data_IF_033187228337
#
_entry.id   IF_033187228337
#
_cell.length_a   1.000
_cell.length_b   1.000
_cell.length_c   1.000
_cell.angle_alpha   90.00
_cell.angle_beta   90.00
_cell.angle_gamma   90.00
#
_symmetry.space_group_name_H-M   'P 1'
#
loop_
_entity.id
_entity.type
_entity.pdbx_description
1 polymer ?
#
# COMPACT_ATOMS: atom_id res chain seq x y z
N UNK A 1 -45.54 0.20 27.56
CA UNK A 1 -44.34 0.47 27.20
C UNK A 1 -43.45 -0.48 26.39
N UNK A 2 -43.76 0.02 24.84
CA UNK A 2 -42.87 -0.52 23.62
C UNK A 2 -42.21 0.49 23.28
N UNK A 3 -40.89 0.28 23.17
CA UNK A 3 -39.73 0.84 22.73
C UNK A 3 -39.72 0.45 21.42
N UNK A 4 -40.37 1.75 20.40
CA UNK A 4 -40.18 1.24 19.07
C UNK A 4 -39.09 1.81 18.16
N UNK A 5 -37.69 0.99 17.99
CA UNK A 5 -36.31 1.73 17.46
C UNK A 5 -36.53 1.49 15.92
N UNK A 6 -36.57 2.82 15.92
CA UNK A 6 -36.35 3.53 14.38
C UNK A 6 -35.18 2.76 13.91
N UNK A 7 -34.88 1.65 13.64
CA UNK A 7 -33.86 1.46 12.64
C UNK A 7 -34.02 2.03 11.13
N UNK A 8 -32.94 3.54 11.39
CA UNK A 8 -32.63 4.28 9.95
C UNK A 8 -31.82 3.69 9.23
N UNK A 9 -32.31 2.81 8.24
CA UNK A 9 -32.18 2.15 7.15
C UNK A 9 -31.79 3.06 6.06
N UNK A 10 -30.55 3.96 5.61
CA UNK A 10 -30.11 4.83 5.05
C UNK A 10 -29.06 3.75 4.53
N UNK A 11 -29.55 3.19 3.38
CA UNK A 11 -28.49 2.46 2.00
C UNK A 11 -29.23 1.50 1.15
N UNK A 12 -29.50 1.95 0.38
CA UNK A 12 -29.41 1.43 -1.04
C UNK A 12 -30.22 1.37 -2.05
N UNK A 13 -30.08 2.80 -2.73
CA UNK A 13 -30.38 2.54 -4.22
C UNK A 13 -29.24 3.68 -4.45
N UNK A 14 -28.18 2.84 -5.61
CA UNK A 14 -27.57 3.57 -6.35
C UNK A 14 -26.65 2.62 -7.13
N UNK A 15 -28.05 2.14 -8.45
CA UNK A 15 -28.12 2.21 -9.10
C UNK A 15 -26.65 1.04 -10.21
N UNK A 16 -27.77 0.14 -11.07
CA UNK A 16 -27.22 -0.61 -11.75
C UNK A 16 -26.40 -0.21 -12.96
N UNK A 17 -25.29 0.91 -12.66
CA UNK A 17 -24.14 1.11 -14.41
C UNK A 17 -23.29 0.43 -14.03
N UNK A 18 -23.49 0.45 -15.54
CA UNK A 18 -21.94 -0.76 -16.16
C UNK A 18 -21.00 -0.17 -15.24
N UNK A 19 -20.18 -0.57 -14.03
CA UNK A 19 -18.96 -0.13 -13.27
C UNK A 19 -18.07 -0.19 -13.72
N UNK A 20 -17.05 0.95 -14.36
CA UNK A 20 -16.25 1.10 -14.77
C UNK A 20 -15.00 1.85 -13.36
N UNK A 21 -13.57 1.81 -13.38
CA UNK A 21 -13.23 2.09 -12.54
C UNK A 21 -13.66 3.86 -12.19
N UNK A 22 -14.16 4.70 -11.19
CA UNK A 22 -14.22 5.79 -11.03
C UNK A 22 -13.46 6.78 -10.43
N UNK A 23 -13.38 7.69 -11.19
CA UNK A 23 -12.14 8.69 -10.21
C UNK A 23 -13.18 9.50 -9.48
N UNK A 24 -12.17 9.49 -8.32
CA UNK A 24 -13.06 10.11 -7.05
C UNK A 24 -12.04 11.25 -7.05
N UNK A 25 -12.41 12.31 -6.83
CA UNK A 25 -11.69 14.07 -6.36
C UNK A 25 -11.82 13.96 -5.07
N UNK A 26 -11.16 13.49 -3.96
CA UNK A 26 -11.32 13.78 -2.82
C UNK A 26 -11.33 15.05 -2.22
N UNK A 27 -12.40 15.18 -2.15
CA UNK A 27 -13.08 16.53 -2.08
C UNK A 27 -13.39 16.06 -0.28
N UNK A 28 -12.25 16.52 0.88
CA UNK A 28 -12.09 16.30 1.73
C UNK A 28 -13.39 16.96 3.08
N UNK A 29 -14.24 17.24 2.65
CA UNK A 29 -15.96 17.79 2.80
C UNK A 29 -16.22 16.19 3.17
N UNK A 30 -16.45 15.64 2.49
CA UNK A 30 -17.65 14.31 2.37
C UNK A 30 -17.06 12.93 2.67
N UNK A 31 -15.79 12.92 3.37
CA UNK A 31 -15.31 11.95 4.04
C UNK A 31 -15.38 12.42 5.32
N UNK A 32 -15.16 11.15 6.32
CA UNK A 32 -15.08 11.90 8.27
C UNK A 32 -14.37 13.09 8.51
N UNK A 33 -15.12 13.29 9.45
CA UNK A 33 -14.13 14.61 9.68
C UNK A 33 -13.55 14.51 11.10
N UNK A 34 -12.25 14.30 11.17
CA UNK A 34 -11.26 14.29 12.22
C UNK A 34 -10.63 15.73 12.45
N UNK A 35 -10.65 16.06 13.93
CA UNK A 35 -10.64 17.29 14.77
C UNK A 35 -8.81 17.61 15.03
N UNK A 36 -8.52 16.41 14.91
CA UNK A 36 -6.92 16.69 15.95
C UNK A 36 -6.02 15.85 14.88
N UNK A 37 -4.74 17.00 15.12
CA UNK A 37 -3.50 16.48 15.06
C UNK A 37 -3.03 16.02 13.28
N UNK A 38 -1.95 17.04 12.57
CA UNK A 38 -1.47 16.65 11.44
C UNK A 38 -1.93 16.24 10.04
N UNK A 39 -2.58 15.64 9.82
CA UNK A 39 -3.70 15.08 8.96
C UNK A 39 -4.08 16.58 8.18
N UNK A 40 -3.39 16.44 6.88
CA UNK A 40 -3.68 17.62 5.85
C UNK A 40 -4.85 17.00 4.61
N UNK A 41 -5.32 18.09 4.43
CA UNK A 41 -6.31 17.46 3.30
C UNK A 41 -5.96 17.47 1.68
N UNK A 42 -5.96 16.42 0.77
CA UNK A 42 -5.15 16.33 0.07
C UNK A 42 -5.72 17.12 -1.03
N UNK A 43 -4.90 18.32 -1.73
CA UNK A 43 -5.51 19.12 -2.83
C UNK A 43 -4.67 18.65 -3.99
N UNK A 44 -5.70 18.13 -5.17
CA UNK A 44 -4.60 18.35 -6.13
C UNK A 44 -5.26 18.75 -7.52
N UNK A 45 -4.27 19.64 -8.50
CA UNK A 45 -4.23 20.43 -9.59
C UNK A 45 -3.64 20.04 -10.25
N UNK A 46 -4.10 19.70 -11.29
CA UNK A 46 -3.45 19.15 -12.40
C UNK A 46 -2.48 20.00 -13.07
N UNK A 47 -3.12 21.55 -12.86
CA UNK A 47 -2.08 22.55 -13.47
C UNK A 47 -1.15 22.91 -12.69
N UNK A 48 -0.84 22.43 -11.42
CA UNK A 48 0.15 22.58 -11.40
C UNK A 48 1.98 21.95 -11.52
N UNK A 49 1.42 20.73 -12.39
CA UNK A 49 3.01 19.84 -12.50
C UNK A 49 2.87 20.41 -14.47
N UNK A 50 4.05 20.21 -14.00
CA UNK A 50 4.77 20.31 -15.63
C UNK A 50 4.79 19.38 -16.66
N UNK A 51 4.42 19.66 -17.32
CA UNK A 51 4.56 18.13 -18.72
C UNK A 51 5.80 17.96 -19.06
N UNK A 52 6.40 16.91 -18.58
CA UNK A 52 7.93 15.98 -18.72
C UNK A 52 7.98 15.35 -20.45
N UNK A 53 9.08 15.77 -20.42
CA UNK A 53 9.21 15.11 -22.02
C UNK A 53 9.45 13.13 -22.07
N UNK A 54 8.75 12.59 -22.80
CA UNK A 54 8.41 11.79 -22.72
C UNK A 54 9.56 10.68 -23.31
N UNK A 55 10.73 10.94 -23.24
CA UNK A 55 11.93 10.29 -23.69
C UNK A 55 12.64 10.42 -22.15
N UNK A 56 12.54 11.33 -21.83
CA UNK A 56 13.04 11.71 -20.55
C UNK A 56 12.73 11.05 -19.33
N UNK A 57 11.11 10.64 -19.55
CA UNK A 57 10.73 9.49 -18.31
C UNK A 57 10.89 8.00 -18.86
N UNK A 58 11.04 7.84 -19.96
CA UNK A 58 11.46 6.44 -20.17
C UNK A 58 12.78 6.54 -19.78
N UNK A 59 13.84 7.53 -19.79
CA UNK A 59 15.27 6.59 -19.08
C UNK A 59 14.92 6.88 -17.82
N UNK A 60 14.31 8.08 -17.26
CA UNK A 60 14.26 7.77 -15.59
C UNK A 60 13.22 6.51 -15.12
N UNK A 61 12.31 5.90 -15.40
CA UNK A 61 11.88 4.67 -15.45
C UNK A 61 12.68 3.68 -15.76
N UNK A 62 13.45 3.58 -16.44
CA UNK A 62 14.94 2.52 -16.65
C UNK A 62 15.83 2.77 -15.44
N UNK A 63 16.33 3.82 -14.74
CA UNK A 63 16.66 4.13 -13.99
C UNK A 63 16.42 3.86 -12.27
N UNK A 64 14.94 4.20 -12.50
CA UNK A 64 14.12 3.61 -11.12
C UNK A 64 14.29 2.09 -11.48
N UNK A 65 14.09 1.66 -12.33
CA UNK A 65 14.23 0.11 -12.05
C UNK A 65 15.19 -1.02 -11.95
N UNK A 66 16.59 -0.23 -12.91
CA UNK A 66 17.98 -0.90 -12.90
C UNK A 66 19.00 -0.17 -12.19
N UNK A 67 19.02 0.82 -11.64
CA UNK A 67 19.80 1.42 -10.68
C UNK A 67 19.89 1.68 -9.34
N UNK A 68 18.08 2.17 -8.91
CA UNK A 68 18.21 1.70 -7.38
C UNK A 68 18.18 1.08 -6.81
N UNK A 69 18.43 -0.33 -7.20
CA UNK A 69 18.22 -1.75 -6.47
C UNK A 69 16.70 -1.75 -5.52
N UNK A 70 15.71 -0.84 -5.98
CA UNK A 70 14.66 -1.33 -5.22
C UNK A 70 13.62 -2.55 -6.33
N UNK A 71 13.71 -3.49 -5.34
CA UNK A 71 13.13 -5.03 -5.16
C UNK A 71 11.61 -4.54 -6.05
N UNK A 72 11.76 -4.99 -7.10
CA UNK A 72 10.30 -4.67 -8.05
C UNK A 72 9.33 -6.19 -8.07
N UNK A 73 10.22 -7.64 -7.76
CA UNK A 73 10.25 -8.29 -8.39
C UNK A 73 9.12 -9.09 -7.15
N UNK A 74 9.43 -8.70 -5.61
CA UNK A 74 8.51 -8.94 -4.61
C UNK A 74 7.19 -7.91 -4.33
N UNK A 75 5.91 -8.19 -5.44
CA UNK A 75 4.89 -6.65 -5.74
C UNK A 75 3.73 -7.33 -4.54
N UNK A 76 4.08 -8.22 -3.47
CA UNK A 76 2.63 -8.07 -2.39
C UNK A 76 2.58 -7.37 -1.30
N UNK A 77 3.32 -6.28 -1.78
CA UNK A 77 3.53 -4.90 -0.49
C UNK A 77 4.34 -4.55 -0.74
N UNK A 78 4.24 -3.59 0.20
CA UNK A 78 4.72 -2.03 0.54
C UNK A 78 4.85 -1.06 -0.43
N UNK A 79 3.89 -1.06 -1.32
CA UNK A 79 3.88 -0.54 -2.69
C UNK A 79 4.19 1.45 -2.42
N UNK A 80 3.35 1.64 -1.05
CA UNK A 80 3.75 3.17 -0.39
C UNK A 80 5.22 3.54 -0.54
N UNK A 81 5.64 2.56 0.13
CA UNK A 81 7.45 2.65 0.20
C UNK A 81 8.04 2.63 -0.70
N UNK A 82 7.68 2.10 -2.08
CA UNK A 82 8.56 1.49 -3.45
C UNK A 82 7.99 2.68 -3.68
N UNK A 83 6.83 3.83 -3.80
CA UNK A 83 6.10 5.10 -4.43
C UNK A 83 6.81 6.06 -3.80
N UNK A 84 7.20 6.11 -2.65
CA UNK A 84 7.94 6.80 -2.00
C UNK A 84 9.03 7.48 -2.19
N UNK A 85 9.76 6.49 -2.08
CA UNK A 85 11.22 6.36 -2.63
C UNK A 85 11.50 6.53 -4.16
N UNK A 86 11.08 6.09 -4.82
CA UNK A 86 11.00 6.76 -6.46
C UNK A 86 10.35 7.78 -6.62
N UNK A 87 9.20 8.69 -5.58
CA UNK A 87 9.21 10.10 -5.59
C UNK A 87 10.77 10.61 -5.02
N UNK A 88 10.97 10.27 -4.20
CA UNK A 88 12.19 10.99 -3.73
C UNK A 88 13.30 11.12 -5.03
N UNK A 89 13.79 9.82 -5.73
CA UNK A 89 14.56 10.10 -6.80
C UNK A 89 13.82 10.64 -7.74
N UNK A 90 12.60 10.59 -8.32
CA UNK A 90 12.20 12.04 -9.11
C UNK A 90 12.16 13.63 -8.72
N UNK A 91 12.34 13.75 -7.42
CA UNK A 91 12.52 15.06 -7.15
C UNK A 91 14.02 15.26 -7.14
N UNK A 92 14.84 14.70 -6.58
CA UNK A 92 15.88 14.79 -6.87
C UNK A 92 16.63 15.22 -8.41
N UNK A 93 16.08 14.09 -9.17
CA UNK A 93 15.92 14.45 -11.01
C UNK A 93 15.47 15.56 -11.39
N UNK A 94 14.66 16.41 -10.79
CA UNK A 94 13.58 17.08 -10.76
C UNK A 94 12.27 17.01 -12.21
N UNK A 95 12.16 15.48 -11.64
CA UNK A 95 10.65 15.66 -12.80
C UNK A 95 9.60 16.00 -11.71
N UNK A 96 8.79 16.61 -12.48
CA UNK A 96 7.43 17.28 -11.96
C UNK A 96 6.81 15.64 -12.03
N UNK A 97 6.23 15.31 -10.50
CA UNK A 97 5.24 14.01 -10.66
C UNK A 97 4.10 14.26 -9.09
N UNK A 98 3.31 13.21 -9.53
CA UNK A 98 2.13 13.22 -8.04
C UNK A 98 2.07 11.57 -8.21
N UNK A 99 1.05 11.33 -7.26
CA UNK A 99 1.05 9.46 -6.94
C UNK A 99 -0.43 9.29 -7.74
N UNK A 100 -0.77 8.30 -8.01
CA UNK A 100 -2.27 7.84 -8.45
C UNK A 100 -1.98 7.13 -6.99
N UNK A 101 -3.36 6.76 -6.58
CA UNK A 101 -3.67 5.56 -5.45
C UNK A 101 -4.70 5.00 -6.40
N UNK A 102 -4.92 3.77 -6.04
CA UNK A 102 -6.04 3.39 -6.41
C UNK A 102 -6.69 2.53 -5.23
N UNK A 103 -8.17 1.86 -4.89
CA UNK A 103 -8.54 1.69 -3.66
C UNK A 103 -9.61 1.29 -3.83
N UNK A 104 -9.31 -0.37 -3.25
CA UNK A 104 -10.01 -1.36 -3.68
C UNK A 104 -11.68 -1.04 -2.49
N UNK A 105 -12.92 -1.79 -2.93
CA UNK A 105 -14.16 -1.46 -2.41
C UNK A 105 -13.83 -2.21 -0.92
N UNK A 106 -13.11 -2.57 -0.10
CA UNK A 106 -12.76 -3.17 1.26
C UNK A 106 -12.12 -2.14 1.85
N UNK A 107 -11.41 -1.39 1.28
CA UNK A 107 -11.18 0.49 2.01
C UNK A 107 -12.31 1.42 2.30
N UNK A 108 -13.18 1.13 1.46
CA UNK A 108 -14.45 2.55 1.99
C UNK A 108 -15.87 1.75 2.31
N UNK A 109 -15.73 0.59 2.39
CA UNK A 109 -17.25 -0.38 2.62
C UNK A 109 -17.07 -1.21 3.80
N UNK A 110 -17.58 -1.22 4.58
CA UNK A 110 -17.87 -2.41 5.64
C UNK A 110 -18.60 -3.20 5.21
N UNK A 111 -18.84 -3.69 4.05
CA UNK A 111 -19.75 -4.67 3.70
C UNK A 111 -19.62 -5.36 2.33
N UNK A 112 -18.43 -4.47 2.12
CA UNK A 112 -17.70 -5.18 0.39
C UNK A 112 -16.15 -5.72 0.63
N UNK A 113 -15.62 -7.02 0.73
CA UNK A 113 -14.40 -7.66 1.03
C UNK A 113 -13.77 -7.68 -0.50
N UNK A 114 -14.15 -6.83 -1.42
CA UNK A 114 -13.58 -7.15 -2.65
C UNK A 114 -11.96 -6.05 -2.75
N UNK A 115 -10.89 -6.69 -3.13
CA UNK A 115 -9.84 -6.37 -3.15
C UNK A 115 -9.07 -6.33 -4.63
N UNK A 116 -8.22 -5.29 -4.53
CA UNK A 116 -7.35 -5.25 -6.13
C UNK A 116 -6.78 -6.79 -6.22
N UNK A 117 -6.38 -7.13 -7.72
CA UNK A 117 -6.04 -8.37 -7.45
C UNK A 117 -5.20 -8.23 -8.93
N UNK A 118 -4.13 -8.77 -8.75
CA UNK A 118 -2.95 -9.40 -9.92
C UNK A 118 -2.37 -10.41 -9.77
N UNK A 119 -2.26 -11.31 -10.79
CA UNK A 119 -1.41 -12.38 -11.32
C UNK A 119 -0.30 -12.71 -10.37
N UNK A 120 0.24 -13.66 -9.74
CA UNK A 120 1.64 -13.79 -9.18
C UNK A 120 2.23 -14.43 -9.87
N UNK A 121 3.07 -14.08 -10.50
CA UNK A 121 3.72 -14.57 -12.01
C UNK A 121 5.35 -15.31 -11.28
N UNK A 122 5.81 -15.19 -9.76
CA UNK A 122 6.35 -15.62 -9.07
C UNK A 122 5.99 -16.83 -8.52
N UNK A 123 4.21 -17.15 -8.17
CA UNK A 123 3.66 -17.75 -7.85
C UNK A 123 4.06 -17.95 -5.97
N UNK A 124 4.55 -17.25 -5.24
CA UNK A 124 4.94 -16.43 -4.14
C UNK A 124 3.54 -16.59 -3.20
N UNK A 125 2.86 -16.11 -3.91
CA UNK A 125 1.05 -15.66 -2.53
C UNK A 125 0.72 -17.02 -2.53
N UNK A 126 0.39 -17.56 -1.57
CA UNK A 126 -0.52 -18.98 -1.59
C UNK A 126 -1.42 -19.22 -2.24
N UNK A 127 -1.93 -18.25 -2.96
CA UNK A 127 -3.72 -18.37 -3.91
C UNK A 127 -2.93 -18.32 -5.50
N UNK A 128 -1.68 -17.98 -5.74
CA UNK A 128 -0.70 -17.48 -6.96
C UNK A 128 -1.81 -16.61 -7.55
N UNK A 129 -2.43 -15.23 -6.68
CA UNK A 129 -2.72 -14.22 -7.12
C UNK A 129 -2.81 -12.81 -6.07
N UNK A 130 -2.27 -12.02 -6.14
CA UNK A 130 -1.40 -11.32 -5.05
C UNK A 130 -3.07 -10.29 -4.96
N UNK A 131 -3.46 -9.99 -3.28
CA UNK A 131 -4.64 -9.39 -3.27
C UNK A 131 -3.77 -8.01 -2.12
N UNK A 132 -4.65 -6.51 -3.11
CA UNK A 132 -4.27 -5.73 -2.09
C UNK A 132 -5.94 -4.53 -1.76
N UNK A 133 -5.15 -3.27 -0.40
CA UNK A 133 -6.45 -3.18 -0.42
C UNK A 133 -6.16 -1.74 -1.20
N UNK A 134 -5.18 -1.37 -1.49
CA UNK A 134 -4.68 -0.24 -2.20
C UNK A 134 -3.53 -0.74 -3.48
N UNK A 135 -3.40 0.36 -4.16
CA UNK A 135 -1.93 -0.03 -4.77
C UNK A 135 -1.54 1.62 -5.25
N UNK A 136 -0.19 2.55 -5.23
CA UNK A 136 -0.19 3.56 -5.24
C UNK A 136 1.27 3.60 -6.30
N UNK A 137 1.51 4.78 -6.99
CA UNK A 137 2.43 4.67 -7.83
C UNK A 137 2.56 6.27 -8.43
N UNK A 138 3.96 6.12 -8.32
CA UNK A 138 4.28 7.84 -9.27
C UNK A 138 3.87 7.84 -10.54
N UNK A 139 3.38 8.77 -10.95
CA UNK A 139 2.74 9.49 -12.02
C UNK A 139 2.87 10.79 -12.83
N UNK A 140 3.02 10.67 -13.95
CA UNK A 140 3.93 12.36 -14.62
C UNK A 140 2.89 12.54 -15.88
N UNK A 141 2.20 13.97 -15.55
CA UNK A 141 2.11 14.49 -16.82
C UNK A 141 3.27 14.49 -17.98
N UNK A 142 2.80 13.78 -19.20
CA UNK A 142 3.91 13.93 -20.33
C UNK A 142 3.08 14.20 -22.24
N UNK A 143 3.51 14.51 -23.39
CA UNK A 143 2.92 14.37 -24.24
C UNK A 143 3.58 13.13 -25.11
N UNK A 144 2.87 12.18 -25.74
CA UNK A 144 2.99 10.90 -26.28
C UNK A 144 2.32 11.30 -27.73
N UNK A 145 3.31 11.32 -28.95
CA UNK A 145 2.42 11.75 -29.87
C UNK A 145 1.83 13.16 -29.94
N UNK A 146 2.20 13.79 -29.35
CA UNK A 146 2.01 15.42 -29.24
C UNK A 146 0.55 15.66 -28.25
N UNK A 147 -0.06 14.45 -28.18
CA UNK A 147 -1.08 14.54 -27.22
C UNK A 147 -0.57 14.38 -25.02
N UNK A 148 -1.09 15.30 -24.70
CA UNK A 148 -1.48 15.44 -23.35
C UNK A 148 -1.70 13.45 -22.77
N UNK A 149 -0.73 13.24 -21.97
CA UNK A 149 -1.41 11.85 -21.54
C UNK A 149 -0.93 11.78 -19.87
N UNK A 150 -1.13 11.31 -19.31
CA UNK A 150 -0.78 10.41 -17.60
C UNK A 150 -0.47 9.33 -17.60
N UNK A 151 1.28 9.30 -17.57
CA UNK A 151 1.86 8.05 -17.25
C UNK A 151 2.10 7.59 -15.92
N UNK A 152 1.71 6.31 -15.48
CA UNK A 152 2.33 5.92 -14.41
C UNK A 152 3.71 5.20 -14.28
N UNK A 153 4.45 5.23 -13.29
CA UNK A 153 5.97 5.01 -13.18
C UNK A 153 5.90 3.43 -12.19
N UNK A 154 5.72 2.18 -12.46
CA UNK A 154 5.33 1.06 -11.54
C UNK A 154 6.27 0.00 -12.15
N UNK A 155 7.40 -0.24 -12.37
CA UNK A 155 8.30 -1.43 -12.38
C UNK A 155 7.87 -2.86 -11.86
N UNK A 156 7.09 -2.48 -10.63
CA UNK A 156 6.70 -3.73 -10.19
C UNK A 156 5.12 -4.50 -10.99
N UNK A 157 4.85 -3.58 -11.83
CA UNK A 157 3.56 -4.39 -12.90
C UNK A 157 4.09 -4.43 -14.29
N UNK A 158 4.63 -3.39 -14.85
CA UNK A 158 4.96 -3.19 -16.12
C UNK A 158 6.34 -2.85 -16.66
N UNK A 159 6.91 -2.88 -17.32
CA UNK A 159 8.31 -2.87 -17.99
C UNK A 159 8.82 -1.21 -18.27
N UNK A 160 7.03 -0.65 -18.49
CA UNK A 160 7.66 0.43 -19.38
C UNK A 160 6.75 1.13 -18.56
N UNK A 161 6.54 2.46 -18.94
CA UNK A 161 6.02 3.52 -18.39
C UNK A 161 4.59 3.48 -18.71
N UNK A 162 3.35 3.24 -18.23
CA UNK A 162 2.32 3.17 -19.29
C UNK A 162 0.84 4.31 -18.95
N UNK A 163 0.31 4.26 -19.68
CA UNK A 163 -1.10 5.25 -19.31
C UNK A 163 -1.80 4.38 -17.83
N UNK A 164 -2.29 5.67 -17.17
CA UNK A 164 -2.91 5.22 -16.08
C UNK A 164 -4.22 4.26 -16.50
N UNK A 165 -5.02 4.14 -17.34
CA UNK A 165 -6.10 3.60 -17.43
C UNK A 165 -5.69 1.91 -17.47
N UNK A 166 -4.55 1.80 -18.28
CA UNK A 166 -4.05 0.39 -18.26
C UNK A 166 -3.42 0.05 -16.94
N UNK A 167 -2.80 1.28 -15.95
CA UNK A 167 -2.62 0.22 -14.46
C UNK A 167 -3.07 0.07 -13.95
N UNK A 168 -4.69 0.84 -14.03
CA UNK A 168 -5.81 0.52 -13.41
C UNK A 168 -6.07 -0.96 -13.61
N UNK A 169 -6.35 -0.85 -15.11
CA UNK A 169 -6.65 -2.40 -15.34
C UNK A 169 -6.21 -3.63 -15.44
N UNK A 170 -4.97 -3.50 -14.70
CA UNK A 170 -3.97 -4.98 -14.76
C UNK A 170 -4.52 -5.22 -13.13
N UNK A 171 -5.30 -4.68 -12.04
CA UNK A 171 -5.49 -4.55 -10.81
C UNK A 171 -6.70 -5.36 -10.54
N UNK A 172 -7.42 -5.43 -11.66
CA UNK A 172 -8.73 -6.44 -11.82
C UNK A 172 -9.77 -6.27 -10.85
N UNK A 173 -10.33 -5.05 -10.52
CA UNK A 173 -11.29 -4.59 -9.88
C UNK A 173 -11.59 -3.11 -10.41
N UNK A 174 -12.89 -3.49 -11.32
CA UNK A 174 -13.98 -2.19 -11.59
C UNK A 174 -14.80 -1.56 -10.65
N UNK A 175 -14.69 -1.91 -9.39
CA UNK A 175 -15.23 -1.25 -8.32
C UNK A 175 -14.33 -0.47 -7.80
N UNK A 176 -12.89 -0.60 -7.92
CA UNK A 176 -11.99 0.36 -7.36
C UNK A 176 -12.16 1.78 -7.87
N UNK A 177 -12.13 2.82 -6.69
CA UNK A 177 -12.11 4.24 -6.73
C UNK A 177 -10.49 4.37 -6.71
N UNK A 178 -10.47 5.55 -7.51
CA UNK A 178 -8.66 6.10 -7.81
C UNK A 178 -9.14 7.95 -7.76
N UNK A 179 -7.81 8.28 -6.89
CA UNK A 179 -7.67 9.27 -6.77
C UNK A 179 -6.13 9.81 -7.38
N UNK A 180 -5.97 11.40 -7.70
CA UNK A 180 -4.47 11.47 -8.14
C UNK A 180 -4.08 12.63 -6.39
N UNK A 181 -2.91 12.09 -5.96
CA UNK A 181 -2.51 13.35 -4.98
C UNK A 181 -1.14 13.76 -4.99
N UNK A 182 -0.55 15.07 -3.86
CA UNK A 182 0.54 15.70 -4.25
C UNK A 182 1.54 13.89 -4.44
N UNK A 183 3.18 14.54 -3.95
CA UNK A 183 3.76 13.58 -4.33
C UNK A 183 4.33 13.27 -2.74
N UNK A 184 4.10 14.26 -1.63
CA UNK A 184 4.56 14.75 -0.52
C UNK A 184 3.25 13.73 0.34
N UNK A 185 2.00 12.99 0.14
CA UNK A 185 1.42 12.04 0.45
C UNK A 185 1.93 10.69 0.75
N UNK A 186 2.28 10.39 1.46
CA UNK A 186 3.24 8.83 1.54
C UNK A 186 1.99 7.91 2.20
N UNK A 187 0.92 8.09 3.14
CA UNK A 187 0.26 7.15 3.34
C UNK A 187 -1.21 7.20 4.00
N UNK A 188 -2.39 6.73 4.53
CA UNK A 188 -3.17 7.14 4.88
C UNK A 188 -3.97 6.36 6.30
N UNK A 189 -4.59 7.13 6.85
CA UNK A 189 -4.89 6.56 8.45
C UNK A 189 -6.28 5.50 7.89
N UNK A 190 -6.56 4.87 8.76
CA UNK A 190 -7.22 4.06 8.79
C UNK A 190 -8.33 4.19 10.10
N UNK A 191 -9.69 3.76 9.88
CA UNK A 191 -10.37 3.39 11.15
C UNK A 191 -9.79 2.73 12.36
N UNK A 192 -8.82 1.61 12.48
CA UNK A 192 -8.51 1.21 12.89
C UNK A 192 -7.41 1.88 13.74
N UNK A 193 -7.22 1.92 15.40
CA UNK A 193 -6.43 2.85 16.02
C UNK A 193 -6.85 4.06 16.42
N UNK A 194 -8.36 4.45 15.57
CA UNK A 194 -8.56 5.83 16.07
C UNK A 194 -9.15 6.00 17.45
N UNK A 195 -8.83 6.72 18.08
CA UNK A 195 -9.13 6.91 19.51
C UNK A 195 -9.74 8.26 19.36
N UNK A 196 -11.13 8.32 19.64
CA UNK A 196 -12.47 8.73 19.86
C UNK A 196 -12.52 9.48 21.20
N UNK A 197 -11.52 10.81 21.34
CA UNK A 197 -12.19 11.22 22.86
C UNK A 197 -13.10 12.72 22.38
N UNK A 198 -13.96 12.35 23.41
CA UNK A 198 -15.16 13.43 24.13
C UNK A 198 -14.80 14.35 23.53
N UNK A 199 -14.78 15.38 23.14
CA UNK A 199 -14.86 16.96 23.30
C UNK A 199 -15.85 18.01 23.28
N UNK A 200 -16.55 17.16 24.71
CA UNK A 200 -17.31 17.87 25.16
C UNK A 200 -16.78 19.04 25.82
N UNK A 201 -16.68 20.13 25.57
CA UNK A 201 -16.68 21.36 25.71
C UNK A 201 -17.16 21.90 26.49
N UNK A 202 -17.24 21.67 28.12
CA UNK A 202 -17.44 22.89 29.52
C UNK A 202 -16.77 22.54 30.59
N UNK A 203 -16.34 21.45 30.65
CA UNK A 203 -15.70 21.02 32.24
C UNK A 203 -13.89 20.99 31.72
N UNK A 204 -13.19 22.13 32.04
CA UNK A 204 -11.75 21.52 31.92
C UNK A 204 -10.94 20.34 32.81
N UNK A 205 -11.80 19.96 33.81
CA UNK A 205 -11.20 19.13 34.32
C UNK A 205 -11.69 17.56 34.54
N UNK A 206 -12.01 17.06 33.22
CA UNK A 206 -12.83 15.61 32.91
C UNK A 206 -12.82 15.30 31.30
N UNK A 207 -11.09 15.31 31.47
CA UNK A 207 -10.99 14.26 30.46
C UNK A 207 -11.05 12.99 30.25
N UNK A 208 -11.93 12.38 30.00
CA UNK A 208 -12.25 11.07 29.94
C UNK A 208 -12.04 10.68 28.25
N UNK A 209 -11.08 10.26 27.81
CA UNK A 209 -10.18 10.04 26.47
C UNK A 209 -11.03 8.89 26.46
N UNK A 210 -11.80 8.21 26.03
CA UNK A 210 -12.76 6.84 25.77
C UNK A 210 -11.75 6.08 24.51
N UNK A 211 -11.12 5.30 25.36
CA UNK A 211 -10.22 4.87 24.52
C UNK A 211 -11.06 3.61 23.71
N UNK A 212 -11.72 4.11 22.86
CA UNK A 212 -12.42 2.88 22.08
C UNK A 212 -11.22 2.43 20.53
N UNK A 213 -10.29 1.53 21.55
CA UNK A 213 -10.01 0.72 20.32
C UNK A 213 -10.92 -0.20 19.50
N UNK A 214 -11.11 0.56 18.30
CA UNK A 214 -11.67 -0.76 17.08
C UNK A 214 -11.20 -1.77 17.17
N UNK A 215 -11.99 -2.94 17.58
CA UNK A 215 -11.83 -4.12 16.87
C UNK A 215 -10.88 -4.28 16.09
N UNK A 216 -9.54 -5.25 15.98
CA UNK A 216 -8.62 -5.89 14.70
C UNK A 216 -9.09 -6.14 13.75
N UNK A 217 -10.49 -7.16 14.18
CA UNK A 217 -11.21 -7.96 12.92
C UNK A 217 -12.21 -6.90 11.99
N UNK A 218 -12.63 -5.55 12.64
CA UNK A 218 -13.13 -4.49 11.69
C UNK A 218 -12.41 -4.25 10.32
N UNK A 219 -12.83 -3.92 8.97
CA UNK A 219 -12.03 -3.72 8.22
C UNK A 219 -11.16 -2.42 8.44
N UNK A 220 -10.05 -2.18 7.90
CA UNK A 220 -8.88 -1.32 7.94
C UNK A 220 -9.80 -0.44 6.97
N UNK A 221 -11.16 0.31 7.05
CA UNK A 221 -10.92 1.42 6.46
C UNK A 221 -10.63 2.66 6.59
N UNK A 222 -10.47 3.47 5.02
CA UNK A 222 -9.98 4.19 4.93
C UNK A 222 -10.34 5.63 5.72
N UNK A 223 -9.76 7.20 5.91
CA UNK A 223 -10.49 8.08 7.13
C UNK A 223 -10.61 9.03 6.03
N UNK A 224 -10.00 9.42 4.72
CA UNK A 224 -9.77 10.22 3.98
C UNK A 224 -8.89 10.73 4.38
N UNK A 225 -7.78 10.83 5.37
CA UNK A 225 -6.53 11.60 5.92
C UNK A 225 -5.66 11.51 5.40
N UNK A 226 -4.60 11.66 5.21
CA UNK A 226 -3.34 11.63 4.49
C UNK A 226 -2.20 11.83 5.78
N UNK A 227 -1.08 11.22 5.43
CA UNK A 227 -0.20 11.87 6.01
C UNK A 227 1.53 11.58 5.63
N UNK A 228 2.11 12.77 5.43
CA UNK A 228 3.80 12.46 4.95
C UNK A 228 4.38 11.53 5.73
N UNK A 229 5.36 11.41 5.09
CA UNK A 229 6.32 10.48 5.43
C UNK A 229 7.52 11.41 6.23
N UNK A 230 7.33 10.37 7.17
CA UNK A 230 8.49 11.02 8.22
C UNK A 230 9.83 10.16 8.65
N UNK A 231 10.60 10.72 8.42
CA UNK A 231 12.10 10.20 8.00
C UNK A 231 12.47 9.25 9.50
N UNK A 232 11.97 10.02 11.17
CA UNK A 232 12.79 9.33 12.11
C UNK A 232 11.68 8.30 12.57
N UNK A 233 11.29 7.58 11.50
CA UNK A 233 10.23 6.40 11.64
C UNK A 233 10.94 4.96 11.39
N UNK A 234 11.61 5.43 10.02
CA UNK A 234 12.49 4.60 9.37
C UNK A 234 11.87 3.52 8.59
N UNK A 235 10.22 3.82 8.74
CA UNK A 235 9.06 2.85 8.42
C UNK A 235 9.45 2.44 6.45
N UNK A 236 9.78 3.62 5.67
CA UNK A 236 10.13 3.27 4.41
C UNK A 236 11.72 2.59 4.12
N UNK A 237 12.59 2.52 5.00
CA UNK A 237 13.75 1.58 4.85
C UNK A 237 13.19 0.05 5.21
N UNK A 238 12.54 -0.09 7.01
CA UNK A 238 12.04 -1.36 7.02
C UNK A 238 11.21 -2.18 5.84
N UNK A 239 10.32 -1.26 4.97
CA UNK A 239 9.13 -1.86 4.03
C UNK A 239 10.35 -2.37 3.24
N UNK A 240 10.94 -1.51 2.36
CA UNK A 240 12.08 -1.57 1.48
C UNK A 240 13.08 -3.52 1.27
N UNK A 241 13.44 -3.27 3.02
CA UNK A 241 13.98 -4.35 4.01
C UNK A 241 12.95 -5.91 3.48
N UNK A 242 11.97 -5.34 4.18
CA UNK A 242 10.50 -6.54 3.62
C UNK A 242 10.81 -7.18 2.53
N UNK A 243 10.76 -6.51 1.38
CA UNK A 243 10.54 -6.77 -0.14
C UNK A 243 11.88 -7.34 -0.59
N UNK A 244 12.95 -6.78 -0.01
CA UNK A 244 14.18 -7.64 -0.49
C UNK A 244 14.26 -8.75 0.08
N UNK A 245 14.32 -8.88 1.20
CA UNK A 245 14.42 -10.01 2.43
C UNK A 245 13.55 -11.37 1.50
N UNK A 246 12.01 -11.03 1.46
CA UNK A 246 11.19 -11.93 0.74
C UNK A 246 11.56 -12.05 -0.32
N UNK A 247 11.95 -11.62 -1.17
CA UNK A 247 12.27 -12.08 -2.67
C UNK A 247 14.04 -12.64 -2.69
N UNK A 248 14.39 -12.48 -1.95
CA UNK A 248 15.56 -13.57 -1.44
C UNK A 248 15.58 -14.94 -0.60
N UNK A 249 14.09 -15.13 0.28
CA UNK A 249 13.30 -16.09 0.52
C UNK A 249 13.19 -16.81 -0.65
N UNK A 250 12.39 -16.09 -1.47
CA UNK A 250 11.59 -16.76 -2.41
C UNK A 250 12.65 -17.28 -3.80
N UNK A 251 13.86 -16.52 -4.03
CA UNK A 251 15.53 -17.12 -4.82
C UNK A 251 15.86 -18.66 -4.20
N UNK A 252 15.85 -18.45 -2.65
CA UNK A 252 17.01 -19.40 -1.79
C UNK A 252 16.36 -20.34 -1.67
N UNK A 253 15.01 -20.30 -0.82
CA UNK A 253 14.15 -21.29 -0.31
C UNK A 253 12.99 -21.69 -0.99
N UNK A 254 12.51 -21.03 -1.76
CA UNK A 254 10.89 -21.24 -2.25
C UNK A 254 11.41 -22.07 -3.97
N UNK A 255 11.96 -21.43 -4.64
CA UNK A 255 12.14 -21.52 -5.84
C UNK A 255 12.50 -23.14 -5.85
N UNK A 256 13.96 -23.36 -5.54
CA UNK A 256 14.35 -24.79 -5.26
C UNK A 256 14.01 -26.27 -5.51
N UNK A 257 12.30 -25.43 -4.20
CA UNK A 257 11.84 -26.49 -3.84
C UNK A 257 10.58 -27.01 -4.61
N UNK A 258 10.32 -25.86 -5.19
CA UNK A 258 9.11 -25.75 -7.02
C UNK A 258 9.64 -27.20 -7.56
N UNK A 259 10.80 -27.00 -8.20
CA UNK A 259 11.65 -28.24 -8.72
C UNK A 259 10.89 -29.80 -8.65
N UNK A 260 10.66 -29.93 -6.93
CA UNK A 260 10.41 -31.63 -6.09
C UNK A 260 8.53 -31.65 -6.38
N UNK A 261 8.04 -32.34 -6.76
CA UNK A 261 6.82 -32.40 -6.43
C UNK A 261 6.42 -33.07 -4.56
N UNK A 262 7.42 -33.79 -4.72
CA UNK A 262 7.44 -34.30 -2.99
C UNK A 262 7.15 -33.21 -1.87
N UNK A 263 8.03 -31.97 -2.17
CA UNK A 263 7.77 -30.84 -1.02
C UNK A 263 6.29 -30.17 -1.30
N UNK A 264 5.75 -30.38 -1.50
CA UNK A 264 3.79 -29.19 -1.45
C UNK A 264 3.86 -29.03 -0.30
N UNK A 265 3.76 -29.67 1.20
CA UNK A 265 3.90 -29.52 1.91
C UNK A 265 4.51 -28.18 2.72
N UNK A 266 5.55 -28.51 2.57
CA UNK A 266 6.63 -27.50 2.56
C UNK A 266 6.39 -26.15 2.03
N UNK A 267 6.62 -26.54 -0.06
CA UNK A 267 6.06 -25.15 -0.10
C UNK A 267 4.53 -24.50 0.28
N UNK A 268 3.95 -24.94 0.27
CA UNK A 268 2.62 -24.71 1.09
C UNK A 268 2.69 -23.60 2.34
N UNK A 269 3.68 -24.25 3.49
CA UNK A 269 4.27 -23.62 4.81
C UNK A 269 5.11 -22.44 3.93
N UNK A 270 5.91 -22.62 3.41
CA UNK A 270 6.57 -21.26 3.07
C UNK A 270 5.82 -20.53 2.41
N UNK A 271 4.68 -20.38 1.62
CA UNK A 271 3.83 -19.57 1.40
C UNK A 271 3.43 -18.72 2.29
N UNK A 272 2.92 -19.54 3.41
CA UNK A 272 2.15 -19.15 4.48
C UNK A 272 2.99 -18.30 5.18
N UNK A 273 3.98 -18.67 5.52
CA UNK A 273 4.52 -17.80 6.28
C UNK A 273 5.34 -16.30 5.55
N UNK A 274 5.89 -15.90 4.51
CA UNK A 274 6.50 -15.79 3.52
C UNK A 274 5.82 -14.99 2.17
N UNK A 275 5.08 -15.95 1.48
CA UNK A 275 3.66 -15.50 0.33
C UNK A 275 2.83 -14.19 1.16
N UNK A 276 2.70 -13.55 1.68
CA UNK A 276 2.07 -12.28 2.71
C UNK A 276 3.41 -11.47 3.25
N UNK A 277 2.42 -9.80 2.46
CA UNK A 277 3.30 -9.15 3.63
C UNK A 277 3.32 -9.01 5.09
N UNK A 278 1.85 -8.94 4.93
CA UNK A 278 1.00 -8.91 6.48
C UNK A 278 1.98 -10.14 7.64
N UNK A 279 1.79 -11.00 6.94
CA UNK A 279 2.42 -12.14 7.59
C UNK A 279 4.45 -12.10 7.89
N UNK A 280 4.83 -11.58 6.85
CA UNK A 280 6.22 -11.12 7.18
C UNK A 280 6.38 -10.05 8.33
N UNK A 281 5.82 -8.79 8.24
CA UNK A 281 5.91 -7.51 9.11
C UNK A 281 5.69 -8.48 10.32
N UNK A 282 4.34 -9.50 10.61
CA UNK A 282 4.15 -9.96 12.08
C UNK A 282 5.01 -10.67 12.55
N UNK A 283 6.18 -11.11 11.71
CA UNK A 283 6.92 -12.18 12.20
C UNK A 283 7.96 -11.27 12.79
N UNK A 284 8.71 -10.39 11.25
CA UNK A 284 9.91 -9.19 11.40
C UNK A 284 9.67 -8.20 12.12
N UNK A 285 8.79 -7.61 12.91
CA UNK A 285 8.29 -6.48 13.13
C UNK A 285 7.51 -6.61 14.74
N UNK A 286 6.89 -8.04 14.98
CA UNK A 286 6.69 -8.42 15.78
C UNK A 286 5.33 -8.14 16.69
N UNK A 287 4.13 -7.92 15.07
CA UNK A 287 3.14 -7.09 15.36
C UNK A 287 2.38 -8.41 15.88
N UNK A 288 2.19 -9.17 16.46
CA UNK A 288 1.40 -10.53 16.85
C UNK A 288 -0.17 -10.51 16.74
N UNK A 289 -0.86 -8.70 16.85
CA UNK A 289 -2.32 -8.72 16.46
C UNK A 289 -2.36 -8.96 14.90
N UNK A 290 -1.62 -9.36 14.37
CA UNK A 290 -1.94 -9.51 12.90
C UNK A 290 -1.25 -10.31 12.01
N UNK A 291 -0.90 -11.79 13.23
CA UNK A 291 -0.02 -12.86 12.93
C UNK A 291 -1.54 -13.86 12.95
N UNK A 292 -1.68 -13.94 11.15
CA UNK A 292 -2.86 -15.29 11.30
C UNK A 292 -2.32 -16.41 11.24
N UNK A 293 -0.85 -16.90 11.69
CA UNK A 293 0.09 -17.80 11.64
C UNK A 293 -0.01 -18.78 12.61
N UNK A 294 -0.21 -20.00 12.27
CA UNK A 294 -0.25 -21.05 13.76
C UNK A 294 1.14 -21.04 14.30
N UNK A 295 0.98 -21.12 15.40
CA UNK A 295 2.29 -21.06 16.81
C UNK A 295 3.39 -22.45 16.17
N UNK A 296 2.80 -23.20 16.18
CA UNK A 296 2.92 -24.48 15.54
C UNK A 296 3.77 -24.78 14.49
N UNK A 297 3.51 -23.47 13.75
CA UNK A 297 3.54 -23.18 12.31
C UNK A 297 5.19 -22.67 12.32
N UNK A 298 4.84 -21.21 13.02
CA UNK A 298 6.15 -20.84 13.43
C UNK A 298 7.54 -21.72 14.40
N UNK A 299 7.02 -22.17 15.20
CA UNK A 299 7.87 -22.99 15.99
C UNK A 299 8.86 -24.04 14.92
N UNK A 300 7.97 -24.74 14.06
CA UNK A 300 8.62 -25.63 13.52
C UNK A 300 9.73 -25.14 12.26
N UNK A 301 9.65 -23.70 12.24
CA UNK A 301 10.41 -22.96 11.37
C UNK A 301 11.53 -22.11 11.84
N UNK A 302 11.40 -21.99 12.89
CA UNK A 302 12.23 -20.81 13.51
C UNK A 302 13.49 -20.79 13.26
N UNK A 303 14.11 -21.75 13.09
CA UNK A 303 15.50 -21.49 12.53
C UNK A 303 15.17 -20.79 11.14
N UNK A 304 14.90 -21.29 10.57
CA UNK A 304 14.42 -20.39 9.13
C UNK A 304 13.96 -19.05 9.61
N UNK A 305 12.79 -18.88 10.52
CA UNK A 305 12.87 -17.43 10.53
C UNK A 305 13.73 -16.47 10.99
N UNK A 306 14.37 -17.17 11.96
CA UNK A 306 15.81 -16.24 12.44
C UNK A 306 16.93 -16.04 11.66
N UNK A 307 17.01 -17.04 10.99
CA UNK A 307 17.92 -16.72 9.42
C UNK A 307 17.44 -15.53 8.70
N UNK A 308 16.09 -15.40 8.32
CA UNK A 308 15.53 -14.15 7.65
C UNK A 308 15.32 -12.89 8.52
N UNK A 309 15.31 -13.16 10.17
CA UNK A 309 15.24 -12.18 10.60
C UNK A 309 17.02 -11.24 10.34
N UNK A 310 18.01 -11.94 10.56
CA UNK A 310 19.30 -11.29 10.48
C UNK A 310 19.09 -10.38 8.83
N UNK A 311 18.97 -11.52 8.08
CA UNK A 311 18.98 -10.82 6.77
C UNK A 311 17.79 -9.50 6.56
N UNK A 312 16.77 -9.50 7.44
CA UNK A 312 15.86 -8.19 7.50
C UNK A 312 16.40 -7.15 8.15
N UNK A 313 17.54 -7.43 9.14
CA UNK A 313 17.88 -6.35 9.69
C UNK A 313 19.53 -5.82 8.86
N UNK A 314 19.78 -6.78 8.30
CA UNK A 314 20.90 -6.05 7.23
C UNK A 314 20.71 -5.34 6.29
N UNK A 315 19.57 -6.06 5.49
CA UNK A 315 18.61 -5.29 4.62
C UNK A 315 17.99 -3.50 5.40
N UNK A 316 17.85 -3.64 6.34
CA UNK A 316 17.33 -2.63 6.83
C UNK A 316 18.66 -1.45 7.21
N UNK A 317 19.65 -1.95 7.51
CA UNK A 317 20.65 -0.77 7.61
C UNK A 317 21.28 -0.67 6.18
N UNK A 318 21.02 -1.30 4.93
CA UNK A 318 21.65 -1.05 3.43
C UNK A 318 20.86 0.09 3.19
N UNK A 319 18.99 -0.19 3.68
CA UNK A 319 18.39 0.96 3.48
C UNK A 319 18.69 2.13 3.96
N UNK A 320 18.94 2.15 5.38
CA UNK A 320 19.08 3.16 5.95
C UNK A 320 20.50 4.18 5.44
N UNK A 321 21.64 3.52 4.85
CA UNK A 321 22.53 3.89 4.28
C UNK A 321 22.45 4.81 3.50
N UNK A 322 21.59 4.24 2.48
CA UNK A 322 21.44 4.35 1.21
C UNK A 322 20.29 5.61 0.97
N UNK A 323 19.47 5.87 1.93
CA UNK A 323 18.31 6.71 1.67
C UNK A 323 18.82 8.54 2.44
N UNK A 324 19.94 7.94 3.09
CA UNK A 324 20.79 9.43 3.77
C UNK A 324 20.49 10.33 2.83
N UNK A 325 21.06 10.55 1.80
CA UNK A 325 21.29 11.53 0.60
C UNK A 325 19.92 11.38 -0.08
N UNK A 326 19.06 11.54 0.27
CA UNK A 326 17.29 11.25 -0.32
C UNK A 326 16.94 12.51 0.67
N UNK A 327 16.81 12.42 2.27
CA UNK A 327 16.41 13.47 2.80
C UNK A 327 16.56 14.95 2.59
#
# INVERSE_FOLDING_TARGET
MKLKVTLVIFLLINSLASHSQSFIKIDAKKIMQSNNLDAARPKFNYDNYKIEDYEKIKQEFKFLREETQIQFNYPQGNCHNRAELMSMYLKKHHISHFKIWNFAPSKFSLLNALMLEVKDNNDFAPTGVIKWGYHVAPTVLTKIHGKLDTVVLDPSLFAEPVNFKKWLAVQNCKESFYTFLNPDWYLFYTMNGLTVSDYEDYDLNCKKDIDMQLPGYLPKLMTGDFYSYNPTSKWLEKGMAINEMAYKFYLNELLPLKKDPTKQDLIKEYKTLFGSVNNIESIMLGYESYCKIDKMLLEKHKALIEKYRKIFEDETNKWLERTKDLY
#
